data_IF_971180162580
#
_entry.id   IF_971180162580
#
_cell.length_a   1.000
_cell.length_b   1.000
_cell.length_c   1.000
_cell.angle_alpha   90.00
_cell.angle_beta   90.00
_cell.angle_gamma   90.00
#
_symmetry.space_group_name_H-M   'P 1'
#
loop_
_entity.id
_entity.type
_entity.pdbx_description
1 polymer ?
#
# COMPACT_ATOMS: atom_id res chain seq x y z
N UNK A 1 -8.07 -15.12 -11.96
CA UNK A 1 -8.06 -14.48 -10.71
C UNK A 1 -9.08 -13.44 -10.92
N UNK A 2 -9.71 -13.13 -9.57
CA UNK A 2 -11.02 -11.80 -9.79
C UNK A 2 -10.08 -10.68 -9.34
N UNK A 3 -11.04 -9.56 -9.97
CA UNK A 3 -10.37 -8.60 -9.66
C UNK A 3 -11.25 -8.22 -8.14
N UNK A 4 -10.38 -7.31 -7.43
CA UNK A 4 -10.71 -6.55 -5.97
C UNK A 4 -11.19 -5.49 -5.92
N UNK A 5 -10.47 -4.45 -7.27
CA UNK A 5 -10.74 -3.38 -7.57
C UNK A 5 -10.45 -3.25 -9.35
N UNK A 6 -12.07 -2.51 -9.52
CA UNK A 6 -12.35 -2.15 -10.87
C UNK A 6 -12.30 -0.53 -10.99
N UNK A 7 -11.93 0.08 -11.73
CA UNK A 7 -12.01 1.59 -12.22
C UNK A 7 -12.78 1.53 -13.76
N UNK A 8 -13.46 2.49 -13.44
CA UNK A 8 -14.16 2.70 -15.26
C UNK A 8 -14.71 3.95 -15.08
N UNK A 9 -13.44 4.76 -16.21
CA UNK A 9 -12.90 6.33 -16.56
C UNK A 9 -12.66 6.95 -15.25
N UNK A 10 -11.77 6.32 -14.61
CA UNK A 10 -11.74 7.34 -13.65
C UNK A 10 -11.09 8.26 -13.52
N UNK A 11 -10.87 9.36 -12.88
CA UNK A 11 -10.93 11.25 -12.88
C UNK A 11 -10.37 11.81 -11.86
N UNK A 12 -9.02 12.45 -11.91
CA UNK A 12 -9.31 13.27 -10.57
C UNK A 12 -8.61 13.92 -11.15
N UNK A 13 -9.11 15.49 -10.26
CA UNK A 13 -8.62 16.83 -10.95
C UNK A 13 -8.76 17.76 -9.65
N UNK A 14 -8.16 18.39 -9.77
CA UNK A 14 -7.51 19.34 -8.49
C UNK A 14 -7.84 20.82 -8.84
N UNK A 15 -8.06 21.57 -7.77
CA UNK A 15 -8.53 23.28 -8.52
C UNK A 15 -7.36 24.08 -7.79
N UNK A 16 -6.53 24.55 -8.05
CA UNK A 16 -5.52 25.41 -7.76
C UNK A 16 -5.37 26.96 -7.86
N UNK A 17 -6.02 27.91 -7.39
CA UNK A 17 -6.12 29.59 -7.62
C UNK A 17 -6.88 29.64 -8.91
N UNK A 18 -7.46 28.65 -8.96
CA UNK A 18 -8.41 28.73 -10.43
C UNK A 18 -8.02 28.37 -11.97
N UNK A 19 -7.03 27.52 -11.54
CA UNK A 19 -6.18 26.61 -12.89
C UNK A 19 -6.60 24.88 -12.32
N UNK A 20 -7.24 24.19 -13.38
CA UNK A 20 -7.80 22.58 -13.01
C UNK A 20 -6.35 22.00 -13.55
N UNK A 21 -5.99 20.92 -12.37
CA UNK A 21 -4.88 19.72 -12.81
C UNK A 21 -5.66 18.66 -12.71
N UNK A 22 -5.43 18.47 -14.25
CA UNK A 22 -6.02 17.33 -14.33
C UNK A 22 -4.91 15.84 -13.87
N UNK A 23 -5.01 15.31 -12.85
CA UNK A 23 -4.03 14.20 -12.54
C UNK A 23 -3.84 12.71 -12.68
N UNK A 24 -5.17 12.33 -13.23
CA UNK A 24 -5.80 11.19 -13.33
C UNK A 24 -6.96 11.26 -14.50
N UNK A 25 -6.58 10.71 -15.44
CA UNK A 25 -7.63 10.70 -17.27
C UNK A 25 -7.98 9.91 -17.48
N UNK A 26 -9.34 9.49 -17.11
CA UNK A 26 -10.17 8.65 -17.75
C UNK A 26 -9.71 6.80 -17.45
N UNK A 27 -8.98 6.54 -16.27
CA UNK A 27 -8.13 5.25 -16.36
C UNK A 27 -9.27 4.47 -15.92
N UNK A 28 -8.87 3.08 -16.61
CA UNK A 28 -9.63 1.77 -16.57
C UNK A 28 -8.59 0.81 -15.83
N UNK A 29 -8.78 0.22 -14.63
CA UNK A 29 -7.51 -0.59 -14.25
C UNK A 29 -8.05 -1.51 -13.53
N UNK A 30 -7.48 -3.05 -13.68
CA UNK A 30 -8.47 -3.67 -12.65
C UNK A 30 -6.86 -4.26 -11.54
N UNK A 31 -7.42 -4.47 -10.30
CA UNK A 31 -6.74 -4.27 -9.31
C UNK A 31 -6.59 -6.05 -8.98
N UNK A 32 -6.16 -7.50 -9.47
CA UNK A 32 -6.27 -8.70 -9.11
C UNK A 32 -5.59 -9.14 -7.08
N UNK A 33 -7.01 -10.03 -7.17
CA UNK A 33 -6.66 -10.66 -6.01
C UNK A 33 -5.57 -11.19 -5.53
N UNK A 34 -4.84 -11.57 -4.63
CA UNK A 34 -3.65 -12.38 -4.33
C UNK A 34 -2.43 -11.82 -5.52
N UNK A 35 -2.40 -10.62 -5.81
CA UNK A 35 -1.28 -9.82 -6.81
C UNK A 35 -0.68 -9.06 -5.67
N UNK A 36 0.85 -8.71 -5.80
CA UNK A 36 1.96 -7.89 -5.10
C UNK A 36 1.70 -6.55 -6.24
N UNK A 37 0.80 -5.75 -6.90
CA UNK A 37 0.76 -4.61 -7.62
C UNK A 37 1.58 -3.76 -7.43
N UNK A 38 2.48 -3.23 -8.14
CA UNK A 38 3.66 -2.20 -7.94
C UNK A 38 2.97 -1.24 -8.89
N UNK A 39 2.72 0.00 -8.62
CA UNK A 39 2.78 1.09 -9.56
C UNK A 39 4.01 2.30 -9.29
N UNK A 40 4.52 1.96 -10.61
CA UNK A 40 5.66 3.37 -10.91
C UNK A 40 5.46 4.28 -11.96
N UNK A 41 6.57 5.40 -11.99
CA UNK A 41 5.75 6.18 -12.77
C UNK A 41 7.05 7.38 -12.35
N UNK A 42 7.63 8.48 -13.17
CA UNK A 42 7.90 8.80 -12.67
C UNK A 42 7.35 10.41 -11.63
N UNK A 43 8.01 11.65 -10.97
CA UNK A 43 7.38 12.29 -9.89
C UNK A 43 6.31 13.20 -10.27
N UNK A 44 4.92 12.99 -9.74
CA UNK A 44 4.28 14.23 -10.86
C UNK A 44 2.87 13.31 -11.26
N UNK A 45 3.13 11.90 -11.40
CA UNK A 45 2.61 11.01 -13.04
C UNK A 45 1.46 10.88 -12.47
N UNK A 46 0.54 10.78 -11.23
CA UNK A 46 -0.56 10.62 -10.12
C UNK A 46 -0.44 9.59 -9.39
N UNK A 47 0.38 8.46 -9.56
CA UNK A 47 0.92 7.49 -8.76
C UNK A 47 0.20 7.25 -7.27
N UNK A 48 0.26 8.29 -5.98
CA UNK A 48 -0.30 8.51 -4.55
C UNK A 48 -1.98 8.92 -4.99
N UNK A 49 -2.00 9.67 -5.71
CA UNK A 49 -3.63 10.11 -6.52
C UNK A 49 -4.20 8.82 -6.69
N UNK A 50 -3.17 7.73 -7.34
CA UNK A 50 -4.22 6.94 -8.28
C UNK A 50 -4.56 5.90 -6.72
N UNK A 51 -3.37 6.00 -6.26
CA UNK A 51 -3.45 5.16 -4.72
C UNK A 51 -4.75 5.48 -3.89
N UNK A 52 -4.79 6.74 -3.45
CA UNK A 52 -5.93 7.12 -2.27
C UNK A 52 -7.04 7.31 -3.32
N UNK A 53 -7.10 7.20 -4.84
CA UNK A 53 -8.41 7.20 -4.74
C UNK A 53 -9.11 5.76 -5.10
N UNK A 54 -7.89 4.35 -5.18
CA UNK A 54 -8.48 3.39 -5.57
C UNK A 54 -8.72 3.14 -3.80
N UNK A 55 -8.38 3.38 -3.01
CA UNK A 55 -8.72 2.76 -1.53
C UNK A 55 -9.39 3.80 -0.63
N UNK A 56 -10.33 4.39 -1.45
CA UNK A 56 -10.73 5.59 -1.15
C UNK A 56 -10.64 6.83 0.03
N UNK A 57 -9.35 6.80 0.40
CA UNK A 57 -8.80 8.14 0.97
C UNK A 57 -8.74 9.31 0.32
N UNK A 58 -9.20 9.47 -0.59
CA UNK A 58 -9.43 10.97 -1.47
C UNK A 58 -9.89 10.43 -2.76
N UNK A 59 -11.33 11.12 -2.97
CA UNK A 59 -12.84 10.56 -3.77
C UNK A 59 -12.44 11.42 -5.18
N UNK A 60 -12.61 10.14 -5.81
CA UNK A 60 -12.46 10.64 -7.76
C UNK A 60 -13.38 12.23 -7.77
N UNK A 61 -12.70 12.57 -8.42
CA UNK A 61 -13.57 13.90 -9.31
C UNK A 61 -14.61 13.29 -10.59
N UNK A 62 -14.40 12.31 -10.94
CA UNK A 62 -15.44 11.80 -11.90
C UNK A 62 -14.84 10.18 -11.90
N UNK A 63 -15.89 9.07 -12.87
CA UNK A 63 -15.71 7.80 -13.23
C UNK A 63 -15.88 7.13 -11.48
N UNK A 64 -16.01 5.64 -11.45
CA UNK A 64 -16.21 4.45 -10.88
C UNK A 64 -14.49 3.97 -9.77
N UNK A 65 -15.43 3.62 -8.91
CA UNK A 65 -14.22 2.20 -8.33
C UNK A 65 -14.86 1.38 -7.53
N UNK A 66 -15.11 0.39 -8.31
CA UNK A 66 -15.63 -0.83 -7.30
C UNK A 66 -15.05 -1.45 -6.83
N UNK A 67 -14.70 -1.67 -5.34
CA UNK A 67 -14.23 -2.69 -4.33
C UNK A 67 -14.70 -3.61 -4.02
N UNK A 68 -14.78 -4.94 -4.73
CA UNK A 68 -15.70 -5.82 -4.99
C UNK A 68 -17.00 -5.71 -5.64
N UNK A 69 -18.11 -5.69 -4.92
CA UNK A 69 -19.28 -5.04 -5.46
C UNK A 69 -19.61 -3.87 -5.11
N UNK A 70 -19.17 -3.13 -4.24
CA UNK A 70 -19.07 -1.65 -4.18
C UNK A 70 -18.33 -0.99 -4.32
N UNK A 71 -19.40 0.64 -5.18
CA UNK A 71 -18.51 1.07 -5.23
C UNK A 71 -18.57 2.71 -4.81
N UNK A 72 -17.27 2.38 -3.90
CA UNK A 72 -16.57 3.36 -3.31
C UNK A 72 -16.64 5.08 -3.55
N UNK A 73 -16.83 5.49 -5.03
CA UNK A 73 -16.91 6.59 -5.40
C UNK A 73 -18.08 7.36 -4.74
N UNK A 74 -19.10 6.23 -4.83
CA UNK A 74 -20.74 6.96 -3.95
C UNK A 74 -20.82 7.04 -2.89
N UNK A 75 -19.82 6.10 -1.96
CA UNK A 75 -20.21 6.71 -0.47
C UNK A 75 -19.78 8.15 0.67
N UNK A 76 -20.22 8.14 0.99
CA UNK A 76 -20.35 9.74 1.84
C UNK A 76 -18.43 9.59 2.28
N UNK A 77 -18.46 10.28 3.35
CA UNK A 77 -17.19 10.51 4.00
C UNK A 77 -17.23 9.70 5.49
N UNK A 78 -18.09 9.79 6.26
CA UNK A 78 -18.30 8.21 6.95
C UNK A 78 -18.69 7.10 6.59
N UNK A 79 -19.02 6.71 5.92
CA UNK A 79 -19.24 5.59 4.86
C UNK A 79 -17.69 4.95 4.29
N UNK A 80 -16.84 5.95 3.85
CA UNK A 80 -15.07 5.69 3.42
C UNK A 80 -14.52 5.25 4.92
N UNK A 81 -14.68 6.22 5.64
CA UNK A 81 -14.06 6.19 7.05
C UNK A 81 -14.45 4.22 7.47
N UNK A 82 -15.83 4.07 7.48
CA UNK A 82 -16.08 2.93 7.90
C UNK A 82 -15.79 1.65 7.15
N UNK A 83 -16.00 1.99 5.59
CA UNK A 83 -15.33 0.89 4.56
C UNK A 83 -13.92 0.77 4.73
N UNK A 84 -12.79 1.71 4.78
CA UNK A 84 -11.51 1.70 5.08
C UNK A 84 -11.34 0.77 6.41
N UNK A 85 -11.76 1.32 7.32
CA UNK A 85 -11.00 0.68 8.86
C UNK A 85 -10.85 -0.94 8.31
N UNK A 86 -12.00 -1.46 7.58
CA UNK A 86 -12.37 -2.92 7.54
C UNK A 86 -11.61 -3.71 6.12
N UNK A 87 -11.67 -2.64 5.44
CA UNK A 87 -11.33 -3.98 3.97
C UNK A 87 -9.88 -2.96 3.88
N UNK A 88 -9.18 -2.04 4.06
CA UNK A 88 -7.37 -1.48 3.73
C UNK A 88 -7.10 -1.52 4.65
N UNK A 89 -6.13 -2.00 4.42
CA UNK A 89 -4.73 -1.28 5.28
C UNK A 89 -3.43 -0.16 4.77
N UNK A 90 -3.08 0.18 5.56
CA UNK A 90 -2.08 1.33 5.08
C UNK A 90 -0.89 1.89 5.51
N UNK A 91 0.08 1.73 4.29
CA UNK A 91 1.43 1.90 4.83
C UNK A 91 2.34 2.91 4.34
N UNK A 92 2.56 4.42 4.90
CA UNK A 92 3.21 5.40 4.24
C UNK A 92 4.28 5.29 4.33
N UNK A 93 4.94 6.30 3.84
CA UNK A 93 6.20 6.19 3.82
C UNK A 93 6.71 7.34 5.36
N UNK A 94 5.88 8.16 5.74
CA UNK A 94 5.81 8.75 7.04
C UNK A 94 4.69 8.02 7.68
N UNK A 95 5.51 7.07 8.82
CA UNK A 95 4.61 6.08 9.09
C UNK A 95 3.70 6.62 10.34
N UNK A 96 3.74 7.74 10.50
CA UNK A 96 2.37 8.37 11.71
C UNK A 96 2.07 8.17 12.85
N UNK A 97 3.27 7.17 13.41
CA UNK A 97 2.67 6.66 14.90
C UNK A 97 2.22 7.82 15.83
N UNK A 98 1.71 7.29 16.84
CA UNK A 98 1.44 8.89 18.20
C UNK A 98 2.50 8.16 19.15
N UNK A 99 3.02 9.44 19.38
CA UNK A 99 4.61 9.82 20.01
C UNK A 99 3.95 9.48 21.28
N UNK A 100 2.90 9.28 21.68
CA UNK A 100 2.86 9.47 22.92
C UNK A 100 1.49 7.73 23.69
N UNK A 101 1.97 7.09 22.37
CA UNK A 101 1.45 5.71 22.74
C UNK A 101 2.55 4.78 22.36
N UNK A 102 2.45 3.58 23.11
CA UNK A 102 3.63 2.53 22.83
C UNK A 102 2.81 2.05 21.69
N UNK A 103 4.01 1.04 21.24
CA UNK A 103 3.63 0.37 20.07
C UNK A 103 2.68 -0.45 19.84
N UNK A 104 2.40 -1.35 21.01
CA UNK A 104 0.89 -1.90 21.27
C UNK A 104 0.24 -1.07 21.08
N UNK A 105 -0.15 0.11 21.87
CA UNK A 105 -1.18 1.19 21.92
C UNK A 105 -1.08 1.53 20.50
N UNK A 106 -0.48 1.73 19.61
CA UNK A 106 -0.46 2.42 18.10
C UNK A 106 -1.17 1.19 17.37
N UNK A 107 -1.08 0.04 17.49
CA UNK A 107 -1.91 -1.01 16.54
C UNK A 107 -3.25 -1.17 17.41
N UNK A 108 -3.08 -1.34 18.91
CA UNK A 108 -4.79 -1.67 19.49
C UNK A 108 -5.54 -0.51 18.87
N UNK A 109 -4.84 0.71 18.83
CA UNK A 109 -6.43 2.35 18.65
C UNK A 109 -7.06 1.50 17.41
N UNK A 110 -6.16 0.70 16.46
CA UNK A 110 -6.59 0.51 15.11
C UNK A 110 -7.27 -0.33 15.51
N UNK A 111 -7.43 -1.33 15.62
CA UNK A 111 -7.97 -2.58 15.94
C UNK A 111 -9.51 -2.16 16.60
N UNK A 112 -9.33 -1.21 17.60
CA UNK A 112 -10.86 -0.82 18.44
C UNK A 112 -11.52 -0.45 18.03
N UNK A 113 -11.04 0.59 16.71
CA UNK A 113 -12.47 1.29 15.39
C UNK A 113 -13.21 -0.45 14.89
N UNK A 114 -12.68 -1.51 15.18
CA UNK A 114 -13.51 -2.81 14.47
C UNK A 114 -14.13 -3.48 15.70
N UNK A 115 -13.30 -3.78 16.68
CA UNK A 115 -13.54 -4.91 17.56
C UNK A 115 -13.45 -4.39 18.94
N UNK A 116 -14.36 -5.02 19.85
CA UNK A 116 -14.28 -4.24 20.98
C UNK A 116 -13.51 -5.32 22.04
N UNK A 117 -13.08 -6.51 21.62
CA UNK A 117 -12.96 -7.59 22.12
C UNK A 117 -10.73 -7.30 22.39
N UNK A 118 -10.53 -6.25 23.25
CA UNK A 118 -9.43 -5.97 23.62
C UNK A 118 -8.27 -7.24 23.43
N UNK A 119 -8.48 -8.11 24.47
CA UNK A 119 -7.32 -9.18 24.82
C UNK A 119 -7.35 -10.55 23.29
N UNK A 120 -8.20 -10.04 23.08
CA UNK A 120 -8.39 -10.83 21.29
C UNK A 120 -7.46 -9.99 20.24
N UNK A 121 -7.58 -8.79 20.49
CA UNK A 121 -6.60 -7.39 19.60
C UNK A 121 -5.24 -7.85 19.78
N UNK A 122 -4.79 -8.02 21.32
CA UNK A 122 -3.47 -7.90 21.90
C UNK A 122 -3.05 -9.80 21.09
N UNK A 123 -3.57 -10.73 21.20
CA UNK A 123 -3.23 -11.72 21.06
C UNK A 123 -3.15 -12.05 19.41
N UNK A 124 -3.87 -10.60 18.83
CA UNK A 124 -3.62 -10.57 17.33
C UNK A 124 -2.34 -9.73 16.94
N UNK A 125 -1.97 -9.24 17.59
CA UNK A 125 -1.15 -7.87 17.62
C UNK A 125 0.41 -8.86 18.11
N UNK A 126 0.19 -9.51 18.98
CA UNK A 126 1.30 -10.06 19.52
C UNK A 126 1.47 -11.30 18.11
N UNK A 127 1.11 -11.92 17.61
CA UNK A 127 1.26 -13.14 16.48
C UNK A 127 1.76 -11.88 15.15
N UNK A 128 1.19 -10.58 15.04
CA UNK A 128 1.36 -9.74 13.53
C UNK A 128 2.85 -9.17 13.87
N UNK A 129 3.13 -9.23 15.43
CA UNK A 129 4.54 -8.25 15.12
C UNK A 129 5.92 -9.55 15.64
N UNK A 130 5.34 -10.78 15.87
CA UNK A 130 6.33 -11.80 16.10
C UNK A 130 6.45 -11.69 14.09
N UNK A 131 5.41 -12.54 13.47
CA UNK A 131 5.24 -12.34 12.10
C UNK A 131 6.59 -11.14 11.17
N UNK A 132 6.17 -9.78 11.40
CA UNK A 132 7.32 -8.77 10.82
C UNK A 132 8.24 -8.74 11.86
N UNK A 133 9.01 -10.04 12.19
CA UNK A 133 9.86 -9.82 12.93
C UNK A 133 10.36 -8.60 14.06
N UNK A 134 8.97 -8.59 14.89
CA UNK A 134 9.48 -6.96 16.06
C UNK A 134 9.72 -8.15 17.11
N UNK A 135 10.71 -7.48 17.48
CA UNK A 135 10.98 -8.48 18.73
C UNK A 135 10.19 -7.99 20.28
N UNK A 136 9.68 -8.43 21.13
CA UNK A 136 8.59 -8.28 22.10
C UNK A 136 8.86 -7.17 23.17
N UNK A 137 10.66 -7.12 23.35
CA UNK A 137 10.94 -5.77 24.42
C UNK A 137 10.43 -4.72 24.20
N UNK A 138 10.16 -4.86 21.95
CA UNK A 138 10.03 -3.15 21.94
C UNK A 138 8.21 -2.95 21.76
N UNK A 139 7.37 -4.26 22.36
CA UNK A 139 5.70 -3.66 22.49
C UNK A 139 5.29 -2.32 23.02
N UNK A 140 5.98 -2.53 24.40
CA UNK A 140 5.88 -1.54 25.49
C UNK A 140 6.29 -0.36 25.09
N UNK A 141 7.43 0.03 23.88
CA UNK A 141 8.47 1.03 23.42
C UNK A 141 7.27 2.07 23.21
N UNK A 142 8.00 2.92 23.00
CA UNK A 142 7.29 4.36 22.10
C UNK A 142 8.05 4.67 20.94
N UNK A 143 7.19 5.46 20.26
CA UNK A 143 7.82 5.38 18.84
C UNK A 143 9.74 5.96 18.42
N UNK A 144 9.46 6.88 19.43
CA UNK A 144 11.11 7.60 19.23
C UNK A 144 12.16 6.79 19.88
N UNK A 145 12.41 5.41 20.44
CA UNK A 145 12.71 4.57 20.52
C UNK A 145 13.10 3.51 20.37
N UNK A 146 12.42 3.54 18.47
CA UNK A 146 12.17 2.47 17.65
C UNK A 146 13.22 3.10 16.61
N UNK A 147 13.97 2.18 15.62
CA UNK A 147 14.55 2.47 14.39
C UNK A 147 13.69 2.84 13.62
N UNK A 148 13.97 3.60 12.44
CA UNK A 148 12.74 3.53 11.11
C UNK A 148 12.36 2.21 10.83
N UNK A 149 12.90 1.17 10.50
CA UNK A 149 12.50 0.09 10.31
C UNK A 149 11.96 -0.87 11.08
N UNK A 150 11.70 -0.82 12.04
CA UNK A 150 10.98 -1.04 13.40
C UNK A 150 9.51 -0.12 13.29
N UNK A 151 9.80 0.84 13.32
CA UNK A 151 8.87 1.68 13.52
C UNK A 151 7.53 1.87 12.18
N UNK A 152 8.78 1.43 10.80
CA UNK A 152 7.75 1.20 9.70
C UNK A 152 7.22 -0.91 9.78
N UNK A 153 8.01 -1.65 10.36
CA UNK A 153 7.08 -2.93 10.51
C UNK A 153 6.10 -2.50 11.50
N UNK A 154 6.08 -1.36 12.71
CA UNK A 154 4.69 -1.69 13.63
C UNK A 154 3.85 -0.81 12.42
N UNK A 155 4.12 -0.16 11.55
CA UNK A 155 2.85 0.59 10.43
C UNK A 155 2.54 -0.66 9.89
N UNK A 156 2.98 -1.80 9.33
CA UNK A 156 2.62 -2.75 8.68
C UNK A 156 1.70 -3.84 9.98
N UNK A 157 1.98 -3.72 10.72
CA UNK A 157 0.74 -4.21 11.75
C UNK A 157 -0.79 -3.45 12.16
N UNK A 158 -0.35 -2.11 11.90
CA UNK A 158 -1.38 -1.48 12.42
C UNK A 158 -2.00 -1.09 11.64
N UNK A 159 -1.49 -1.82 10.10
CA UNK A 159 -2.47 -2.08 8.63
C UNK A 159 -2.87 -3.01 8.78
N UNK A 160 -2.24 -4.34 9.12
CA UNK A 160 -2.70 -5.94 9.13
C UNK A 160 -3.98 -6.07 10.21
N UNK A 161 -4.27 -5.45 11.22
CA UNK A 161 -4.86 -5.23 12.78
C UNK A 161 -5.88 -6.04 12.26
N UNK A 162 -6.92 -5.16 11.43
CA UNK A 162 -8.23 -5.41 11.17
C UNK A 162 -8.73 -6.65 9.88
N UNK A 163 -7.56 -7.51 9.29
CA UNK A 163 -7.49 -8.08 8.44
C UNK A 163 -7.93 -7.96 6.59
N UNK A 164 -7.32 -6.78 6.53
CA UNK A 164 -7.64 -6.01 5.10
C UNK A 164 -7.55 -6.84 3.80
N UNK A 165 -8.00 -6.66 3.26
CA UNK A 165 -8.77 -7.08 2.10
C UNK A 165 -7.31 -6.77 1.30
N UNK A 166 -6.91 -6.11 1.11
CA UNK A 166 -5.93 -5.28 0.49
C UNK A 166 -4.87 -4.47 1.54
N UNK A 167 -3.97 -4.20 1.16
CA UNK A 167 -2.86 -3.69 1.94
C UNK A 167 -2.40 -2.81 0.73
N UNK A 168 -2.55 -1.06 0.95
CA UNK A 168 -1.60 -0.08 -0.02
C UNK A 168 -0.78 0.47 0.71
N UNK A 169 -0.01 0.81 -0.25
CA UNK A 169 1.66 0.80 0.59
C UNK A 169 2.27 2.05 -0.49
N UNK A 170 2.50 3.10 0.00
CA UNK A 170 3.12 4.69 -0.83
C UNK A 170 4.31 4.85 0.16
N UNK A 171 4.92 4.78 -1.05
CA UNK A 171 6.34 4.29 -0.42
C UNK A 171 7.43 4.05 0.74
N UNK A 172 7.13 3.07 0.91
CA UNK A 172 7.01 2.74 2.72
C UNK A 172 8.80 2.35 2.88
N UNK A 173 9.58 2.48 1.68
CA UNK A 173 11.00 2.55 2.27
C UNK A 173 12.25 3.64 2.17
N UNK A 174 10.86 4.39 1.41
CA UNK A 174 11.69 6.14 0.88
C UNK A 174 12.63 6.75 2.18
N UNK A 175 12.09 6.69 3.34
CA UNK A 175 12.93 6.81 4.48
C UNK A 175 13.45 6.50 4.90
N UNK A 176 14.12 5.11 4.94
CA UNK A 176 15.39 4.66 5.57
C UNK A 176 16.17 4.03 5.15
N UNK A 177 17.58 3.55 5.81
CA UNK A 177 18.78 2.71 5.05
C UNK A 177 18.58 1.72 3.89
N UNK A 178 19.09 0.86 3.40
CA UNK A 178 19.34 -0.23 2.60
C UNK A 178 18.64 -1.06 3.23
N UNK A 179 19.49 -1.13 4.62
CA UNK A 179 19.56 -2.53 5.52
C UNK A 179 18.05 -2.88 6.05
N UNK A 180 17.47 -1.46 6.45
CA UNK A 180 15.79 -1.43 6.34
C UNK A 180 15.16 -1.45 6.02
N UNK A 181 15.05 -0.78 4.25
CA UNK A 181 14.33 -0.91 3.41
C UNK A 181 14.20 -2.56 3.10
N UNK A 182 15.61 -3.43 3.06
CA UNK A 182 15.30 -4.94 2.51
C UNK A 182 14.44 -5.59 3.42
N UNK A 183 14.79 -5.65 4.84
CA UNK A 183 13.81 -6.28 6.07
C UNK A 183 12.62 -5.46 5.71
N UNK A 184 12.17 -4.76 5.55
CA UNK A 184 10.50 -4.18 5.24
C UNK A 184 9.91 -4.89 3.81
N UNK A 185 11.09 -4.80 2.29
CA UNK A 185 10.19 -5.23 1.97
C UNK A 185 10.31 -6.97 1.89
N UNK A 186 11.27 -7.54 2.86
CA UNK A 186 10.91 -8.91 2.78
C UNK A 186 9.74 -9.39 3.38
N UNK A 187 9.37 -8.54 4.53
CA UNK A 187 8.00 -8.89 5.40
C UNK A 187 6.99 -8.98 4.23
N UNK A 188 7.02 -7.78 3.69
CA UNK A 188 6.19 -7.64 2.71
C UNK A 188 5.46 -8.96 1.65
N UNK A 189 6.78 -8.98 1.43
CA UNK A 189 6.85 -10.33 0.37
C UNK A 189 6.46 -11.77 1.15
N UNK A 190 6.94 -11.72 2.22
CA UNK A 190 6.40 -12.82 3.02
C UNK A 190 4.63 -12.76 3.51
N UNK A 191 4.25 -11.42 3.68
CA UNK A 191 2.62 -11.20 3.36
C UNK A 191 2.15 -11.87 2.42
N UNK A 192 2.91 -11.35 1.36
CA UNK A 192 1.93 -11.56 -0.13
C UNK A 192 2.21 -12.96 -0.19
N UNK A 193 3.22 -14.01 -0.22
CA UNK A 193 3.78 -14.82 -0.47
C UNK A 193 2.40 -15.67 0.56
N UNK A 194 1.87 -15.31 1.79
CA UNK A 194 0.73 -15.47 2.42
C UNK A 194 -0.35 -15.99 1.92
N UNK A 195 -0.83 -14.99 0.99
CA UNK A 195 -2.33 -14.78 0.26
C UNK A 195 -2.72 -13.09 0.83
N UNK A 196 -1.86 -12.27 0.96
CA UNK A 196 -2.03 -10.58 1.04
C UNK A 196 -2.36 -10.05 -0.17
N UNK A 197 -2.89 -9.77 -0.56
CA UNK A 197 -2.85 -8.86 -2.04
C UNK A 197 -2.82 -7.31 -1.14
N UNK A 198 -1.54 -6.74 -2.42
CA UNK A 198 -0.59 -5.64 -2.45
C UNK A 198 -0.77 -4.96 -3.17
N UNK A 199 -0.90 -3.26 -3.00
CA UNK A 199 -0.73 -2.43 -4.33
C UNK A 199 0.39 -0.86 -3.09
N UNK A 200 1.08 -1.39 -4.09
CA UNK A 200 2.35 -0.31 -3.49
C UNK A 200 2.31 0.46 -4.62
N UNK A 201 3.14 1.92 -4.13
CA UNK A 201 3.35 2.56 -5.22
C UNK A 201 5.09 3.07 -4.89
N UNK A 202 5.93 3.27 -5.63
CA UNK A 202 7.15 3.44 -5.81
C UNK A 202 8.03 4.25 -6.85
N UNK A 203 9.42 4.96 -7.11
CA UNK A 203 10.20 5.04 -8.04
C UNK A 203 11.03 4.03 -7.95
N UNK A 204 11.45 3.68 -6.37
CA UNK A 204 12.56 2.68 -6.22
C UNK A 204 12.32 1.33 -7.11
N UNK A 205 13.49 1.22 -8.33
CA UNK A 205 13.78 -0.25 -8.94
C UNK A 205 13.58 -1.77 -7.85
N UNK A 206 14.64 -1.54 -6.88
CA UNK A 206 14.52 -2.75 -5.90
C UNK A 206 13.36 -2.87 -5.23
N UNK A 207 12.67 -2.07 -4.77
CA UNK A 207 10.88 -2.22 -4.03
C UNK A 207 10.14 -2.68 -5.40
N UNK A 208 10.15 -2.12 -6.41
CA UNK A 208 9.51 -2.44 -7.83
C UNK A 208 9.50 -3.94 -7.92
N UNK A 209 10.95 -4.22 -7.99
CA UNK A 209 11.10 -5.53 -8.44
C UNK A 209 10.65 -6.42 -7.12
N UNK A 210 10.08 -6.75 -6.38
CA UNK A 210 9.27 -7.32 -5.42
C UNK A 210 7.72 -7.55 -5.98
N UNK A 211 7.41 -6.67 -6.74
CA UNK A 211 5.94 -7.01 -7.46
C UNK A 211 5.70 -8.33 -8.26
N UNK A 212 4.96 -9.11 -8.34
CA UNK A 212 4.47 -9.55 -9.23
C UNK A 212 3.80 -8.99 -10.79
N UNK A 213 2.99 -7.64 -10.68
CA UNK A 213 2.65 -7.15 -11.54
C UNK A 213 3.30 -5.87 -11.48
N UNK A 214 3.63 -5.05 -12.45
CA UNK A 214 4.06 -3.28 -11.96
C UNK A 214 3.21 -2.62 -13.41
N UNK A 215 2.79 -1.21 -13.14
CA UNK A 215 2.21 -0.61 -13.79
C UNK A 215 2.84 0.20 -13.89
N UNK A 216 3.19 0.71 -15.34
CA UNK A 216 3.90 2.17 -15.22
C UNK A 216 2.92 3.36 -15.62
N UNK A 217 2.71 4.40 -14.83
CA UNK A 217 1.61 5.12 -15.18
C UNK A 217 2.61 6.81 -15.58
N UNK A 218 1.89 7.42 -16.52
CA UNK A 218 2.24 8.57 -17.11
C UNK A 218 1.53 9.66 -17.29
N UNK A 219 1.36 10.75 -16.77
CA UNK A 219 0.56 11.87 -17.33
C UNK A 219 -1.11 11.23 -16.98
N UNK A 220 -1.10 10.56 -16.14
CA UNK A 220 -2.64 10.41 -15.32
C UNK A 220 -2.98 9.13 -15.89
N UNK A 221 -2.18 8.67 -16.49
CA UNK A 221 -2.83 7.29 -17.39
C UNK A 221 -1.93 5.76 -17.74
N UNK A 222 -2.39 5.10 -17.70
CA UNK A 222 -1.96 3.44 -17.41
C UNK A 222 -1.16 3.66 -19.07
N UNK A 223 1.13 3.38 -19.01
CA UNK A 223 1.24 3.56 -20.44
C UNK A 223 1.67 2.27 -20.54
N UNK A 224 1.67 1.46 -19.68
CA UNK A 224 2.36 0.03 -20.19
C UNK A 224 2.05 -0.84 -18.52
N UNK A 225 2.47 -2.10 -18.96
CA UNK A 225 1.95 -3.24 -18.08
C UNK A 225 3.53 -4.36 -18.18
N UNK A 226 3.61 -5.12 -16.78
CA UNK A 226 4.62 -5.61 -16.69
C UNK A 226 3.93 -7.01 -16.02
N UNK A 227 3.84 -8.50 -16.68
CA UNK A 227 3.86 -9.56 -15.41
C UNK A 227 4.85 -10.10 -15.07
N UNK A 228 5.40 -10.21 -13.64
CA UNK A 228 6.47 -10.92 -13.44
C UNK A 228 6.40 -12.29 -12.12
N UNK A 229 6.99 -13.51 -12.23
CA UNK A 229 6.41 -14.65 -11.69
C UNK A 229 6.24 -14.20 -10.01
N UNK A 230 6.09 -14.95 -9.53
CA UNK A 230 6.39 -14.66 -7.89
C UNK A 230 7.81 -14.41 -7.27
N UNK A 231 8.04 -12.82 -6.34
CA UNK A 231 9.50 -12.87 -5.80
C UNK A 231 10.14 -14.51 -5.38
N UNK A 232 11.09 -14.69 -5.96
CA UNK A 232 12.12 -15.27 -5.14
C UNK A 232 13.66 -15.12 -5.51
N UNK A 233 14.56 -15.11 -4.36
CA UNK A 233 15.43 -14.49 -4.40
C UNK A 233 16.70 -15.33 -5.28
N UNK A 234 16.32 -16.20 -5.83
CA UNK A 234 17.00 -16.73 -6.92
C UNK A 234 16.70 -16.53 -8.51
N UNK A 235 15.89 -15.45 -8.36
CA UNK A 235 15.51 -14.94 -9.54
C UNK A 235 15.84 -13.06 -9.86
N UNK A 236 16.01 -13.21 -8.81
CA UNK A 236 16.75 -11.58 -8.31
C UNK A 236 17.02 -10.69 -9.60
N UNK A 237 18.29 -10.95 -10.27
CA UNK A 237 18.94 -10.45 -11.09
C UNK A 237 18.03 -10.22 -12.33
N UNK A 238 17.68 -11.45 -12.60
CA UNK A 238 16.91 -12.04 -13.92
C UNK A 238 15.46 -10.85 -13.84
N UNK A 239 14.69 -10.88 -13.00
CA UNK A 239 13.76 -9.54 -12.65
C UNK A 239 14.01 -8.55 -13.04
N UNK A 240 14.98 -7.63 -12.20
CA UNK A 240 15.75 -6.82 -12.19
C UNK A 240 15.78 -6.45 -13.77
N UNK A 241 16.86 -7.23 -14.40
CA UNK A 241 16.96 -6.70 -16.17
C UNK A 241 15.74 -7.05 -16.98
N UNK A 242 14.68 -7.68 -16.70
CA UNK A 242 13.15 -7.90 -17.31
C UNK A 242 12.43 -6.31 -17.24
N UNK A 243 12.58 -5.69 -15.31
CA UNK A 243 12.03 -4.61 -14.90
C UNK A 243 12.58 -3.02 -15.94
N UNK A 244 14.21 -3.42 -15.60
CA UNK A 244 14.78 -2.77 -16.11
C UNK A 244 14.72 -1.99 -17.56
N UNK A 245 14.73 -3.34 -18.58
CA UNK A 245 13.95 -3.51 -19.64
C UNK A 245 12.70 -3.18 -20.45
N UNK A 246 11.89 -2.89 -19.11
CA UNK A 246 10.51 -2.30 -19.62
C UNK A 246 10.33 -1.05 -19.22
N UNK A 247 11.03 -0.77 -18.36
CA UNK A 247 11.21 0.69 -17.79
C UNK A 247 11.95 1.07 -19.06
N UNK A 248 12.98 1.38 -19.42
CA UNK A 248 14.14 1.95 -20.82
C UNK A 248 12.79 1.97 -22.14
N UNK A 249 11.83 0.77 -21.82
CA UNK A 249 10.94 1.42 -23.40
C UNK A 249 9.71 1.88 -22.70
N UNK A 250 9.62 2.02 -21.31
CA UNK A 250 8.80 3.44 -21.19
C UNK A 250 9.07 4.70 -21.33
N UNK A 251 10.64 4.94 -21.19
CA UNK A 251 10.71 5.99 -21.38
C UNK A 251 11.30 6.67 -19.71
N UNK A 252 11.66 6.01 -19.31
CA UNK A 252 11.79 5.72 -17.29
C UNK A 252 13.41 6.11 -17.73
#
# INVERSE_FOLDING_TARGET
>A
MNAIIKTNKLCKTFNNGGKQLHVIRNLDLDIKEGMFTVIMGSSGSGKSTLLYALSGMDKPTLGEVWFGNVNIANLSNDELAVFRRKNCGFVFQQIHLMENMSVMDNVLACGLLVSNKKKALEERAAKLFTRVRLDENLWGKFPSQLSGGEAQRVGIVRALINDPMLLFADEPTGSLNSASSMAVLDVMNDLHLSGQSIVMVTHDLKTAARGSRIIYLRDGAVFGELELSGYADDDKTQRMEKLQRFLEQMGW
#
